data_IF_005767988930
#
_entry.id   IF_005767988930
#
_cell.length_a   1.000
_cell.length_b   1.000
_cell.length_c   1.000
_cell.angle_alpha   90.00
_cell.angle_beta   90.00
_cell.angle_gamma   90.00
#
_symmetry.space_group_name_H-M   'P 1'
#
loop_
_entity.id
_entity.type
_entity.pdbx_description
1 polymer ?
#
# COMPACT_ATOMS: atom_id res chain seq x y z
N UNK A 1 -17.86 -19.01 -36.28
CA UNK A 1 -19.22 -19.17 -35.99
C UNK A 1 -19.84 -19.24 -34.54
N UNK A 2 -20.07 -18.09 -33.96
CA UNK A 2 -19.91 -17.29 -33.07
C UNK A 2 -20.56 -16.08 -32.94
N UNK A 3 -21.57 -15.49 -34.11
CA UNK A 3 -21.82 -14.16 -34.36
C UNK A 3 -23.38 -13.86 -33.89
N UNK A 4 -24.22 -15.39 -34.06
CA UNK A 4 -26.14 -15.01 -34.28
C UNK A 4 -27.12 -15.57 -32.79
N UNK A 5 -26.21 -15.68 -31.87
CA UNK A 5 -26.95 -16.00 -30.41
C UNK A 5 -26.87 -13.91 -29.80
N UNK A 6 -25.84 -13.72 -29.81
CA UNK A 6 -25.87 -12.14 -28.86
C UNK A 6 -26.81 -11.07 -29.66
N UNK A 7 -27.16 -10.92 -31.01
CA UNK A 7 -28.37 -10.03 -31.62
C UNK A 7 -29.55 -10.67 -31.39
N UNK A 8 -29.74 -12.34 -31.02
CA UNK A 8 -31.07 -12.27 -30.13
C UNK A 8 -31.98 -12.31 -28.72
N UNK A 9 -30.72 -11.80 -28.02
CA UNK A 9 -31.11 -11.07 -26.81
C UNK A 9 -31.09 -9.59 -26.71
N UNK A 10 -30.53 -9.33 -27.45
CA UNK A 10 -30.49 -7.89 -27.45
C UNK A 10 -32.20 -7.19 -28.16
N UNK A 11 -32.43 -8.06 -28.70
CA UNK A 11 -33.66 -7.53 -29.77
C UNK A 11 -34.98 -7.76 -28.47
N UNK A 12 -34.41 -8.81 -28.18
CA UNK A 12 -35.57 -9.52 -27.41
C UNK A 12 -35.98 -8.64 -26.02
N UNK A 13 -34.73 -7.89 -25.72
CA UNK A 13 -34.23 -6.63 -24.32
C UNK A 13 -35.30 -5.59 -24.65
N UNK A 14 -34.52 -5.02 -26.03
CA UNK A 14 -36.01 -3.84 -26.99
C UNK A 14 -36.90 -4.22 -26.87
N UNK A 15 -37.54 -5.41 -27.39
CA UNK A 15 -38.56 -5.80 -27.49
C UNK A 15 -39.82 -5.52 -26.07
N UNK A 16 -39.17 -5.69 -25.20
CA UNK A 16 -39.53 -5.66 -23.70
C UNK A 16 -39.50 -4.14 -23.20
N UNK A 17 -38.56 -3.43 -24.06
CA UNK A 17 -38.33 -1.85 -23.11
C UNK A 17 -39.60 -1.15 -24.10
N UNK A 18 -39.63 -1.10 -25.19
CA UNK A 18 -40.89 -0.78 -26.10
C UNK A 18 -41.78 -1.35 -25.75
N UNK A 19 -42.70 -2.26 -25.47
CA UNK A 19 -43.37 -2.78 -25.22
C UNK A 19 -43.91 -2.12 -23.62
N UNK A 20 -42.82 -1.81 -23.09
CA UNK A 20 -43.19 -1.14 -21.09
C UNK A 20 -43.65 0.23 -21.64
N UNK A 21 -42.54 0.95 -22.10
CA UNK A 21 -42.90 2.36 -22.58
C UNK A 21 -44.88 2.19 -23.59
N UNK A 22 -44.72 1.13 -24.15
CA UNK A 22 -46.25 1.76 -24.99
C UNK A 22 -47.22 1.35 -23.60
N UNK A 23 -47.20 0.90 -22.81
CA UNK A 23 -48.27 0.49 -21.70
C UNK A 23 -48.05 1.56 -21.24
N UNK A 24 -46.93 2.39 -20.51
CA UNK A 24 -47.33 3.69 -19.70
C UNK A 24 -47.71 4.77 -20.64
N UNK A 25 -47.41 4.67 -22.07
CA UNK A 25 -48.46 5.63 -22.70
C UNK A 25 -49.99 5.34 -22.82
N UNK A 26 -50.06 4.40 -22.68
CA UNK A 26 -50.89 3.56 -22.80
C UNK A 26 -52.27 4.01 -21.44
N UNK A 27 -51.39 3.78 -20.42
CA UNK A 27 -51.69 4.12 -18.92
C UNK A 27 -52.17 5.50 -18.64
N UNK A 28 -51.60 6.33 -19.23
CA UNK A 28 -51.81 8.03 -19.22
C UNK A 28 -53.12 8.88 -20.05
N UNK A 29 -52.85 7.90 -21.27
CA UNK A 29 -54.64 8.66 -22.34
C UNK A 29 -55.57 7.29 -21.80
N UNK A 30 -55.31 6.85 -21.10
CA UNK A 30 -56.69 5.72 -20.67
C UNK A 30 -57.67 6.13 -19.46
N UNK A 31 -57.15 7.66 -18.84
CA UNK A 31 -58.48 8.31 -17.89
C UNK A 31 -59.57 8.62 -18.14
N UNK A 32 -59.87 8.55 -19.35
CA UNK A 32 -61.30 8.79 -20.13
C UNK A 32 -62.23 7.53 -20.84
N UNK A 33 -63.50 6.99 -20.27
CA UNK A 33 -64.26 5.96 -20.55
C UNK A 33 -63.48 4.57 -20.71
N UNK A 34 -64.25 3.62 -20.24
CA UNK A 34 -64.55 2.72 -19.93
C UNK A 34 -65.82 2.02 -19.22
N UNK A 35 -66.85 2.03 -19.47
CA UNK A 35 -68.05 1.28 -19.01
C UNK A 35 -67.97 -0.12 -18.75
N UNK A 36 -68.01 -0.19 -17.10
CA UNK A 36 -67.78 -1.90 -17.12
C UNK A 36 -69.24 -2.33 -16.90
N UNK A 37 -69.99 -3.36 -17.56
CA UNK A 37 -70.77 -4.01 -17.04
C UNK A 37 -70.05 -5.79 -17.51
N UNK A 38 -70.56 -6.39 -16.23
CA UNK A 38 -70.54 -7.91 -16.53
C UNK A 38 -68.78 -8.62 -16.65
N UNK A 39 -68.31 -9.07 -15.46
CA UNK A 39 -68.46 -10.55 -15.00
C UNK A 39 -67.45 -10.43 -13.78
N UNK A 40 -68.02 -11.03 -12.55
CA UNK A 40 -68.03 -11.44 -11.70
C UNK A 40 -66.55 -12.50 -11.26
N UNK A 41 -65.70 -12.54 -11.71
CA UNK A 41 -64.49 -13.13 -11.08
C UNK A 41 -62.82 -12.56 -10.88
N UNK A 42 -62.76 -11.18 -11.22
CA UNK A 42 -61.61 -10.71 -11.62
C UNK A 42 -61.10 -9.70 -9.84
N UNK A 43 -62.00 -9.60 -8.65
CA UNK A 43 -61.49 -9.16 -7.57
C UNK A 43 -60.25 -9.82 -6.95
N UNK A 44 -60.22 -10.88 -7.06
CA UNK A 44 -58.78 -11.63 -6.00
C UNK A 44 -57.54 -11.51 -7.27
N UNK A 45 -57.64 -11.54 -8.48
CA UNK A 45 -56.78 -11.19 -9.12
C UNK A 45 -55.69 -10.20 -9.47
N UNK A 46 -56.85 -8.80 -9.43
CA UNK A 46 -56.31 -7.92 -9.03
C UNK A 46 -55.79 -7.47 -8.10
N UNK A 47 -56.39 -7.54 -7.07
CA UNK A 47 -55.20 -7.42 -5.67
C UNK A 47 -53.89 -8.25 -5.37
N UNK A 48 -53.98 -9.30 -6.35
CA UNK A 48 -52.73 -10.08 -6.21
C UNK A 48 -51.23 -9.23 -7.01
N UNK A 49 -52.05 -8.85 -8.37
CA UNK A 49 -50.95 -7.54 -9.14
C UNK A 49 -50.70 -6.61 -8.16
N UNK A 50 -51.70 -6.03 -7.87
CA UNK A 50 -51.37 -4.64 -6.86
C UNK A 50 -50.15 -4.97 -5.47
N UNK A 51 -50.69 -6.29 -4.97
CA UNK A 51 -49.15 -6.35 -4.06
C UNK A 51 -48.24 -7.02 -4.93
N UNK A 52 -48.23 -7.65 -6.06
CA UNK A 52 -46.93 -7.90 -6.69
C UNK A 52 -45.80 -6.91 -6.88
N UNK A 53 -46.57 -5.75 -7.39
CA UNK A 53 -46.23 -4.10 -7.77
C UNK A 53 -45.42 -3.39 -7.03
N UNK A 54 -46.33 -3.62 -5.43
CA UNK A 54 -45.89 -3.05 -3.95
C UNK A 54 -44.49 -3.91 -3.80
N UNK A 55 -44.55 -5.28 -4.18
CA UNK A 55 -43.50 -5.67 -3.54
C UNK A 55 -42.14 -6.15 -4.68
N UNK A 56 -42.64 -5.34 -5.58
CA UNK A 56 -41.01 -5.81 -6.59
C UNK A 56 -40.85 -3.67 -6.47
N UNK A 57 -41.75 -2.78 -6.45
CA UNK A 57 -41.69 -1.81 -5.87
C UNK A 57 -40.52 -1.71 -4.48
N UNK A 58 -40.98 -2.43 -3.65
CA UNK A 58 -40.05 -2.79 -2.57
C UNK A 58 -38.41 -3.53 -3.06
N UNK A 59 -38.36 -3.93 -3.62
CA UNK A 59 -36.94 -4.77 -4.55
C UNK A 59 -36.30 -3.91 -5.30
N UNK A 60 -36.65 -2.62 -5.29
CA UNK A 60 -35.77 -1.71 -5.95
C UNK A 60 -34.35 -1.50 -5.17
N UNK A 61 -33.55 -2.23 -4.66
CA UNK A 61 -32.18 -2.10 -4.34
C UNK A 61 -31.75 -0.81 -5.42
N UNK A 62 -31.18 0.35 -4.51
CA UNK A 62 -30.57 1.09 -5.73
C UNK A 62 -29.11 0.40 -5.45
N UNK A 63 -28.84 -0.33 -6.48
CA UNK A 63 -27.37 -0.24 -7.00
C UNK A 63 -26.34 0.80 -6.67
N UNK A 64 -25.35 0.94 -5.94
CA UNK A 64 -24.79 1.71 -5.87
C UNK A 64 -23.62 1.13 -5.97
N UNK A 65 -21.99 1.98 -5.99
CA UNK A 65 -20.87 1.78 -6.33
C UNK A 65 -20.15 1.17 -4.98
N UNK A 66 -19.47 0.15 -5.85
CA UNK A 66 -18.43 -0.24 -4.66
C UNK A 66 -17.17 0.12 -4.63
N UNK A 67 -16.81 0.58 -3.57
CA UNK A 67 -15.02 0.98 -3.19
C UNK A 67 -14.31 0.28 -1.69
N UNK A 68 -13.46 -0.52 -3.10
CA UNK A 68 -12.76 -1.66 -2.34
C UNK A 68 -11.13 -1.01 -2.33
N UNK A 69 -10.84 -1.69 -0.79
CA UNK A 69 -9.27 -1.37 -0.45
C UNK A 69 -8.74 -2.14 0.72
N UNK A 70 -7.19 -2.18 1.20
CA UNK A 70 -6.40 -3.58 1.45
C UNK A 70 -5.78 -2.23 2.06
N UNK A 71 -5.85 -3.47 3.84
CA UNK A 71 -4.62 -2.69 4.58
C UNK A 71 -3.38 -3.83 4.64
N UNK A 72 -2.49 -3.56 3.77
CA UNK A 72 -1.01 -3.97 4.11
C UNK A 72 -0.42 -3.14 5.26
N UNK A 73 -0.01 -4.96 5.99
CA UNK A 73 0.22 -4.76 7.70
C UNK A 73 2.08 -4.87 7.12
N UNK A 74 2.26 -5.45 6.51
CA UNK A 74 3.82 -6.31 6.49
C UNK A 74 4.71 -5.17 7.43
N UNK A 75 5.31 -5.38 8.15
CA UNK A 75 5.55 -7.24 8.15
C UNK A 75 5.00 -8.07 9.58
N UNK A 76 4.04 -6.82 9.91
CA UNK A 76 3.01 -7.38 11.10
C UNK A 76 1.84 -8.33 10.38
N UNK A 77 1.33 -9.30 11.18
CA UNK A 77 0.07 -9.94 10.64
C UNK A 77 -1.16 -8.93 11.21
N UNK A 78 -2.48 -8.85 10.45
CA UNK A 78 -3.67 -8.26 10.50
C UNK A 78 -4.38 -9.08 12.01
N UNK A 79 -4.56 -8.51 13.19
CA UNK A 79 -5.00 -9.63 14.39
C UNK A 79 -6.38 -8.83 14.79
N UNK A 80 -6.93 -9.67 15.26
CA UNK A 80 -8.59 -9.46 15.79
C UNK A 80 -8.64 -7.74 16.28
N UNK A 81 -7.72 -7.96 17.18
CA UNK A 81 -6.91 -5.72 18.07
C UNK A 81 -7.44 -5.63 16.88
N UNK A 82 -6.56 -5.56 15.74
CA UNK A 82 -6.20 -4.24 14.47
C UNK A 82 -7.34 -4.25 13.85
N UNK A 83 -7.92 -5.31 13.48
CA UNK A 83 -9.45 -4.62 13.03
C UNK A 83 -10.35 -4.15 14.07
N UNK A 84 -10.71 -4.18 15.05
CA UNK A 84 -10.89 -3.09 16.04
C UNK A 84 -10.74 -2.06 16.02
N UNK A 85 -9.61 -2.04 16.33
CA UNK A 85 -8.69 -0.52 16.30
C UNK A 85 -7.94 0.52 14.97
N UNK A 86 -8.60 -0.02 14.30
CA UNK A 86 -8.78 -0.19 12.78
C UNK A 86 -10.21 0.98 11.96
N UNK A 87 -10.37 2.23 11.55
CA UNK A 87 -11.37 2.64 10.79
C UNK A 87 -11.08 3.55 9.45
N UNK A 88 -11.90 3.16 8.90
CA UNK A 88 -11.58 3.70 7.40
C UNK A 88 -13.15 4.71 7.11
N UNK A 89 -12.87 5.71 6.89
CA UNK A 89 -14.30 6.39 6.61
C UNK A 89 -14.09 7.61 5.14
N UNK A 90 -15.33 7.34 4.48
CA UNK A 90 -15.28 7.57 3.09
C UNK A 90 -16.35 8.75 3.29
N UNK A 91 -16.06 10.03 2.55
CA UNK A 91 -17.21 11.33 2.98
C UNK A 91 -17.15 11.95 1.30
N UNK A 92 -18.28 12.12 1.29
CA UNK A 92 -18.96 12.88 -0.01
C UNK A 92 -17.83 14.08 0.04
N UNK A 93 -17.12 15.12 -1.06
CA UNK A 93 -16.58 16.17 -1.16
C UNK A 93 -17.19 16.71 -2.63
N UNK A 94 -18.22 17.99 -2.13
CA UNK A 94 -18.52 18.65 -3.45
C UNK A 94 -20.06 17.81 -3.98
N UNK A 95 -21.02 18.55 -5.15
CA UNK A 95 -21.77 17.70 -5.58
C UNK A 95 -23.35 17.26 -5.10
N UNK A 96 -23.57 18.02 -4.00
CA UNK A 96 -24.14 17.64 -2.68
C UNK A 96 -25.47 18.20 -2.60
N UNK A 97 -26.65 17.61 -2.97
CA UNK A 97 -28.01 18.32 -3.33
C UNK A 97 -28.42 18.73 -1.79
N UNK A 98 -27.97 18.24 -0.62
CA UNK A 98 -28.51 18.16 0.50
C UNK A 98 -27.37 17.96 1.62
N UNK A 99 -27.46 16.15 1.98
CA UNK A 99 -26.30 16.42 2.83
C UNK A 99 -25.30 15.38 1.99
N UNK A 100 -24.24 15.38 2.78
CA UNK A 100 -23.11 14.51 2.35
C UNK A 100 -22.68 13.54 2.62
N UNK A 101 -22.76 12.32 1.71
CA UNK A 101 -22.63 10.57 1.98
C UNK A 101 -21.80 10.60 2.50
N UNK A 102 -21.76 9.87 3.94
CA UNK A 102 -20.55 9.17 4.84
C UNK A 102 -20.78 7.97 4.93
N UNK A 103 -19.77 7.23 5.13
CA UNK A 103 -19.77 5.62 5.24
C UNK A 103 -18.54 5.29 6.03
N UNK A 104 -19.02 4.73 7.01
CA UNK A 104 -17.48 3.68 7.81
C UNK A 104 -17.41 2.55 7.61
N UNK A 105 -16.17 1.54 7.28
CA UNK A 105 -15.90 0.22 6.75
C UNK A 105 -14.87 0.08 7.89
N UNK A 106 -15.25 -1.18 8.19
CA UNK A 106 -13.95 -1.92 8.84
C UNK A 106 -13.54 -2.67 8.06
N UNK A 107 -11.46 -3.56 8.49
CA UNK A 107 -11.75 -4.99 7.77
C UNK A 107 -12.19 -5.60 7.74
N UNK A 108 -12.57 -6.22 7.67
CA UNK A 108 -13.53 -7.47 6.97
C UNK A 108 -12.26 -9.07 7.09
N UNK A 109 -11.77 -9.02 6.93
CA UNK A 109 -10.79 -10.15 6.92
C UNK A 109 -9.11 -10.12 7.70
N UNK A 110 -8.68 -11.64 7.46
CA UNK A 110 -7.49 -10.95 7.85
C UNK A 110 -6.31 -10.76 6.75
N UNK A 111 -6.54 -10.72 5.80
CA UNK A 111 -6.07 -10.54 4.73
C UNK A 111 -6.10 -8.66 4.74
N UNK A 112 -6.73 -8.26 5.77
CA UNK A 112 -7.05 -6.73 5.86
C UNK A 112 -7.84 -5.91 4.75
N UNK A 113 -8.41 -6.64 3.70
CA UNK A 113 -9.60 -6.13 2.73
C UNK A 113 -10.69 -5.63 3.88
N UNK A 114 -10.64 -4.40 3.10
CA UNK A 114 -12.44 -3.24 3.44
C UNK A 114 -13.07 -3.09 2.15
N UNK A 115 -14.58 -2.62 2.43
CA UNK A 115 -15.38 -2.55 1.32
C UNK A 115 -16.05 -1.52 1.88
N UNK A 116 -16.89 -0.36 0.63
CA UNK A 116 -17.91 0.38 1.14
C UNK A 116 -18.72 0.11 0.49
N UNK A 117 -20.25 0.17 0.65
CA UNK A 117 -21.48 -0.74 -0.08
C UNK A 117 -22.06 0.53 -0.27
N UNK A 118 -23.20 0.53 -1.65
CA UNK A 118 -23.76 1.36 -1.82
C UNK A 118 -23.61 2.79 -1.43
N UNK A 119 -22.42 3.03 -2.55
CA UNK A 119 -21.33 4.42 -2.43
C UNK A 119 -22.05 5.62 -3.32
N UNK A 120 -22.81 6.61 -3.35
CA UNK A 120 -23.65 7.41 -4.45
C UNK A 120 -22.96 7.40 -5.62
N UNK A 121 -23.51 6.88 -6.42
CA UNK A 121 -22.59 7.08 -7.92
C UNK A 121 -23.05 8.59 -8.44
N UNK A 122 -21.96 8.56 -9.55
CA UNK A 122 -22.74 10.09 -11.07
C UNK A 122 -23.48 10.14 -10.94
N UNK A 123 -24.81 11.10 -10.87
CA UNK A 123 -24.89 11.14 -12.29
C UNK A 123 -25.56 10.66 -13.85
N UNK A 124 -26.71 10.39 -14.46
CA UNK A 124 -26.53 9.72 -15.75
C UNK A 124 -25.78 10.42 -16.92
N UNK A 125 -25.06 11.49 -16.50
CA UNK A 125 -24.89 12.85 -17.45
C UNK A 125 -23.06 12.58 -18.25
N UNK A 126 -22.84 12.16 -19.43
CA UNK A 126 -21.57 11.85 -19.47
C UNK A 126 -20.63 12.26 -19.34
N UNK A 127 -20.26 13.44 -18.20
CA UNK A 127 -19.19 13.83 -17.96
C UNK A 127 -19.49 14.05 -16.12
N UNK A 128 -20.45 13.48 -15.49
CA UNK A 128 -20.58 13.78 -14.21
C UNK A 128 -19.58 12.71 -13.30
N UNK A 129 -18.86 13.24 -12.38
CA UNK A 129 -17.68 12.74 -11.57
C UNK A 129 -18.06 12.83 -10.28
N UNK A 130 -18.44 12.09 -9.29
CA UNK A 130 -18.55 12.41 -7.96
C UNK A 130 -17.70 11.73 -7.00
N UNK A 131 -17.11 12.87 -6.22
CA UNK A 131 -15.70 12.48 -5.29
C UNK A 131 -15.89 12.50 -3.81
N UNK A 132 -14.92 11.63 -3.66
CA UNK A 132 -14.85 11.29 -2.15
C UNK A 132 -13.50 11.19 -1.27
N UNK A 133 -13.44 11.88 0.05
CA UNK A 133 -12.66 11.26 0.60
C UNK A 133 -12.31 10.09 1.61
N UNK A 134 -11.42 9.71 1.68
CA UNK A 134 -11.24 8.20 1.93
C UNK A 134 -10.08 8.52 2.90
N UNK A 135 -10.62 8.58 4.46
CA UNK A 135 -9.77 9.05 5.80
C UNK A 135 -9.16 7.20 6.28
N UNK A 136 -8.05 7.14 6.52
CA UNK A 136 -7.78 5.48 7.52
C UNK A 136 -7.08 5.98 8.54
N UNK A 137 -7.35 5.40 9.86
CA UNK A 137 -7.26 5.97 10.83
C UNK A 137 -7.49 4.46 11.76
N UNK A 138 -6.01 4.06 12.76
CA UNK A 138 -5.52 3.16 13.06
C UNK A 138 -5.31 3.85 14.57
N UNK A 139 -5.90 2.97 15.87
CA UNK A 139 -4.67 3.55 17.07
C UNK A 139 -3.76 2.62 16.89
N UNK A 140 -3.05 1.63 16.67
CA UNK A 140 -2.06 1.28 16.74
C UNK A 140 -1.11 1.46 15.75
N UNK A 141 -1.27 1.65 14.63
CA UNK A 141 -0.31 1.87 13.41
C UNK A 141 -0.74 3.63 12.79
N UNK A 142 0.50 4.03 12.18
CA UNK A 142 0.73 4.96 11.23
C UNK A 142 0.54 4.53 10.45
N UNK A 143 -0.80 5.21 9.45
CA UNK A 143 -1.24 4.35 8.06
C UNK A 143 -0.75 5.34 6.94
N UNK A 144 -0.21 4.94 5.90
CA UNK A 144 0.14 5.49 4.59
C UNK A 144 -0.86 5.21 3.53
N UNK A 145 -1.79 5.85 2.17
CA UNK A 145 -1.50 7.06 2.65
C UNK A 145 -2.85 7.53 3.78
N UNK A 146 -2.79 8.91 4.51
CA UNK A 146 -3.72 8.94 5.72
C UNK A 146 -4.95 9.60 5.10
N UNK A 147 -5.13 10.51 3.79
CA UNK A 147 -5.87 10.99 3.07
C UNK A 147 -6.27 10.25 1.70
N UNK A 148 -7.03 10.43 0.86
CA UNK A 148 -7.24 9.85 -0.07
C UNK A 148 -8.54 10.51 -0.94
N UNK A 149 -8.21 10.84 -2.29
CA UNK A 149 -9.25 11.33 -2.89
C UNK A 149 -9.32 10.16 -3.88
N UNK A 150 -11.02 9.87 -3.65
CA UNK A 150 -11.55 8.65 -4.47
C UNK A 150 -12.87 9.62 -5.92
N UNK A 151 -12.09 9.31 -6.64
CA UNK A 151 -13.22 9.79 -7.98
C UNK A 151 -13.60 8.21 -8.23
N UNK A 152 -15.24 8.75 -8.71
CA UNK A 152 -16.16 7.66 -9.38
C UNK A 152 -16.25 8.41 -10.86
N UNK A 153 -16.15 7.78 -11.63
CA UNK A 153 -16.51 8.40 -13.29
C UNK A 153 -17.16 7.08 -13.87
N UNK A 154 -18.34 7.69 -14.96
CA UNK A 154 -18.44 6.72 -15.82
C UNK A 154 -17.54 6.44 -17.11
N UNK A 155 -17.20 5.88 -17.32
CA UNK A 155 -16.53 5.34 -18.57
C UNK A 155 -17.10 6.38 -19.65
N UNK A 156 -15.76 6.67 -20.54
CA UNK A 156 -16.40 7.92 -21.35
C UNK A 156 -16.68 6.89 -22.70
N UNK A 157 -16.17 5.39 -22.45
CA UNK A 157 -16.62 4.55 -24.19
C UNK A 157 -17.69 3.84 -23.74
N UNK A 158 -18.30 3.88 -22.28
CA UNK A 158 -19.39 2.93 -21.86
C UNK A 158 -20.14 3.49 -20.28
N UNK A 159 -21.01 4.54 -20.39
CA UNK A 159 -21.69 5.14 -19.56
C UNK A 159 -22.24 4.25 -18.81
N UNK A 160 -22.46 2.78 -18.94
CA UNK A 160 -22.99 1.80 -17.67
C UNK A 160 -22.02 1.20 -16.37
N UNK A 161 -20.61 1.43 -17.17
CA UNK A 161 -19.49 0.92 -16.65
C UNK A 161 -19.24 2.37 -15.28
N UNK A 162 -18.76 2.11 -14.49
CA UNK A 162 -18.33 2.98 -13.57
C UNK A 162 -16.45 2.41 -13.10
N UNK A 163 -15.93 3.94 -13.70
CA UNK A 163 -14.50 3.62 -13.08
C UNK A 163 -14.25 4.46 -11.95
N UNK A 164 -13.13 3.77 -11.03
CA UNK A 164 -12.96 4.47 -9.86
C UNK A 164 -11.42 4.72 -10.13
N UNK A 165 -10.86 5.85 -9.49
CA UNK A 165 -9.73 6.41 -9.52
C UNK A 165 -9.16 7.12 -8.07
N UNK A 166 -7.99 6.58 -7.47
CA UNK A 166 -7.77 7.01 -5.96
C UNK A 166 -6.42 8.44 -6.51
N UNK A 167 -6.40 9.19 -5.83
CA UNK A 167 -5.15 10.17 -5.99
C UNK A 167 -4.89 10.21 -4.26
N UNK A 168 -3.90 10.66 -4.14
CA UNK A 168 -2.96 10.55 -2.91
C UNK A 168 -2.53 12.14 -2.35
N UNK A 169 -3.25 12.54 -1.24
CA UNK A 169 -3.65 13.65 -0.44
C UNK A 169 -2.83 13.58 0.59
N UNK A 170 -2.22 14.81 1.03
CA UNK A 170 -1.77 15.35 2.60
C UNK A 170 -2.97 15.68 3.10
N UNK A 171 -2.46 15.69 4.84
CA UNK A 171 -3.28 16.86 5.28
C UNK A 171 -2.76 18.15 5.55
N UNK A 172 -3.95 19.14 5.24
CA UNK A 172 -3.37 20.02 4.84
C UNK A 172 -3.47 20.86 3.26
N UNK A 173 -3.74 19.74 2.29
CA UNK A 173 -3.21 20.35 1.15
C UNK A 173 -5.01 20.38 0.64
N UNK A 174 -5.11 20.91 -0.01
CA UNK A 174 -6.05 20.97 -1.13
C UNK A 174 -6.30 19.99 -1.92
N UNK A 175 -8.01 19.51 -1.85
CA UNK A 175 -8.34 18.27 -2.66
C UNK A 175 -8.32 18.69 -4.31
N UNK A 176 -8.61 19.84 -4.49
CA UNK A 176 -8.92 20.46 -5.84
C UNK A 176 -8.13 21.71 -6.07
N UNK A 177 -7.41 21.91 -7.66
CA UNK A 177 -6.81 23.04 -7.11
C UNK A 177 -7.86 24.30 -7.83
N UNK A 178 -7.07 25.48 -6.98
CA UNK A 178 -8.04 27.03 -6.74
C UNK A 178 -7.67 27.16 -8.60
N UNK A 179 -9.35 27.58 -9.31
CA UNK A 179 -9.61 27.38 -10.28
C UNK A 179 -8.74 28.80 -11.08
N UNK A 180 -7.99 29.52 -10.50
CA UNK A 180 -7.14 30.94 -10.85
C UNK A 180 -6.04 30.31 -11.19
N UNK A 181 -5.30 29.33 -11.08
CA UNK A 181 -3.86 28.73 -11.13
C UNK A 181 -4.23 27.86 -12.35
N UNK A 182 -3.31 28.37 -13.56
CA UNK A 182 -3.32 28.07 -15.20
C UNK A 182 -2.83 26.90 -15.17
N UNK A 183 -1.68 26.07 -14.57
CA UNK A 183 -1.31 24.49 -13.86
C UNK A 183 -0.82 24.47 -13.53
N UNK A 184 -2.59 23.83 -12.33
CA UNK A 184 -2.03 23.45 -10.98
C UNK A 184 -1.33 22.51 -10.69
N UNK A 185 -0.89 22.58 -9.59
CA UNK A 185 -0.33 20.79 -9.38
C UNK A 185 -1.34 19.43 -9.24
N UNK A 186 -1.09 18.60 -9.73
CA UNK A 186 -2.24 17.73 -9.89
C UNK A 186 -1.88 16.68 -8.42
N UNK A 187 -2.42 15.94 -7.59
CA UNK A 187 -2.63 14.69 -7.36
C UNK A 187 -2.02 13.73 -7.54
N UNK A 188 -1.45 13.17 -6.90
CA UNK A 188 -0.27 11.60 -7.60
C UNK A 188 -1.40 10.42 -7.20
N UNK A 189 -1.72 10.04 -8.71
CA UNK A 189 -2.61 8.92 -9.09
C UNK A 189 -1.94 7.94 -8.52
N UNK A 190 -2.82 6.82 -7.48
CA UNK A 190 -2.59 5.55 -6.81
C UNK A 190 -2.93 4.57 -7.66
N UNK A 191 -2.08 3.44 -8.15
CA UNK A 191 -2.86 2.90 -9.26
C UNK A 191 -3.56 1.34 -8.39
N UNK A 192 -4.69 1.25 -8.84
CA UNK A 192 -5.63 0.55 -8.20
C UNK A 192 -5.44 -0.29 -9.32
N UNK A 193 -5.36 -1.83 -8.90
CA UNK A 193 -4.88 -2.84 -9.60
C UNK A 193 -6.32 -3.80 -9.13
N UNK A 194 -6.73 -3.92 -7.55
CA UNK A 194 -7.96 -3.94 -8.00
C UNK A 194 -8.58 -3.51 -6.06
N UNK A 195 -7.57 -2.90 -5.98
CA UNK A 195 -8.02 -2.11 -4.49
C UNK A 195 -7.43 -1.46 -4.68
N UNK A 196 -7.79 0.11 -3.48
CA UNK A 196 -6.99 1.20 -2.78
C UNK A 196 -5.95 -0.06 -1.88
N UNK A 197 -4.51 0.25 -1.98
CA UNK A 197 -3.65 0.07 -1.17
C UNK A 197 -3.50 0.86 -0.30
N UNK A 198 -3.42 0.85 1.18
CA UNK A 198 -2.67 1.68 2.32
C UNK A 198 -1.95 0.50 3.12
N UNK A 199 -1.04 0.89 3.44
CA UNK A 199 0.31 0.89 4.32
C UNK A 199 0.73 1.18 5.23
N UNK A 200 1.79 0.64 5.97
CA UNK A 200 2.35 1.04 7.15
C UNK A 200 3.45 2.58 6.64
N UNK A 201 3.50 3.39 7.46
CA UNK A 201 4.75 4.71 7.35
C UNK A 201 5.97 3.84 8.06
N UNK A 202 6.71 3.82 6.54
CA UNK A 202 8.50 3.18 6.89
C UNK A 202 9.22 3.21 7.61
N UNK A 203 8.90 4.55 8.25
CA UNK A 203 10.22 5.14 9.41
C UNK A 203 9.45 5.24 10.70
N UNK A 204 8.46 4.50 10.66
CA UNK A 204 7.20 4.74 12.22
C UNK A 204 6.07 4.34 11.97
N UNK A 205 6.02 2.83 11.86
CA UNK A 205 4.85 1.78 11.43
C UNK A 205 3.87 1.74 12.88
N UNK A 206 4.37 2.02 13.93
CA UNK A 206 3.82 1.89 15.60
C UNK A 206 3.54 3.47 15.98
N UNK A 207 2.05 3.73 16.32
CA UNK A 207 1.54 5.17 16.88
C UNK A 207 2.42 4.70 18.73
N UNK A 208 3.29 5.63 18.34
CA UNK A 208 3.47 5.69 20.13
C UNK A 208 2.85 7.11 20.99
N UNK A 209 2.09 6.14 21.62
CA UNK A 209 1.25 7.05 22.97
C UNK A 209 2.09 7.62 24.32
N UNK A 210 3.14 6.70 24.18
CA UNK A 210 3.79 6.66 26.03
C UNK A 210 5.18 7.24 25.27
N UNK A 211 6.22 7.81 26.27
CA UNK A 211 7.18 9.09 26.01
C UNK A 211 7.90 8.33 26.79
N UNK A 212 9.04 7.60 26.53
CA UNK A 212 10.44 7.85 27.59
C UNK A 212 10.83 8.88 28.95
N UNK A 213 10.92 8.94 29.54
CA UNK A 213 11.04 9.91 30.78
C UNK A 213 12.88 10.08 30.33
N UNK A 214 12.94 9.41 30.54
CA UNK A 214 14.87 8.92 31.04
C UNK A 214 15.13 8.01 29.82
N UNK A 215 15.60 8.51 28.55
CA UNK A 215 16.24 7.92 27.42
C UNK A 215 17.99 7.53 28.00
N UNK A 216 18.12 6.55 28.12
CA UNK A 216 19.74 6.15 28.54
C UNK A 216 20.20 7.00 27.72
N UNK A 217 21.47 7.39 28.50
CA UNK A 217 22.61 8.10 27.59
C UNK A 217 23.33 7.23 26.62
N UNK A 218 22.69 5.81 26.03
CA UNK A 218 22.74 5.51 24.84
C UNK A 218 21.89 5.51 23.77
N UNK A 219 20.83 5.85 24.29
CA UNK A 219 19.65 6.48 23.20
C UNK A 219 19.35 7.80 23.39
N UNK A 220 19.97 8.72 24.07
CA UNK A 220 19.90 9.74 24.18
C UNK A 220 21.26 10.99 24.35
N UNK A 221 21.57 11.69 23.41
CA UNK A 221 22.81 12.75 23.78
C UNK A 221 23.81 12.71 22.64
N UNK A 222 25.17 13.31 23.05
CA UNK A 222 26.30 13.67 21.89
C UNK A 222 26.46 11.52 21.35
N UNK A 223 26.52 11.35 22.53
CA UNK A 223 26.88 9.98 22.26
C UNK A 223 26.31 8.96 21.68
N UNK A 224 24.66 8.82 21.99
CA UNK A 224 23.94 8.05 21.15
C UNK A 224 24.02 9.03 19.90
N UNK A 225 24.40 9.80 19.35
CA UNK A 225 23.96 10.38 18.05
C UNK A 225 25.18 10.09 17.37
N UNK A 226 26.31 9.55 18.19
CA UNK A 226 27.78 9.04 16.96
C UNK A 226 27.15 7.42 16.91
N UNK A 227 26.52 6.87 17.65
CA UNK A 227 26.65 5.40 18.00
C UNK A 227 25.26 4.80 16.58
N UNK A 228 24.18 5.71 16.78
CA UNK A 228 23.15 6.08 16.14
C UNK A 228 23.23 6.08 14.49
N UNK A 229 24.11 6.73 14.23
CA UNK A 229 24.66 7.14 12.54
C UNK A 229 25.74 6.18 11.81
N UNK A 230 25.69 5.66 11.46
CA UNK A 230 26.49 4.58 10.53
C UNK A 230 27.96 5.38 9.93
N UNK A 231 27.91 6.51 9.72
CA UNK A 231 29.00 7.32 9.19
C UNK A 231 29.71 7.70 10.39
N UNK A 232 29.04 8.76 11.58
CA UNK A 232 29.57 9.33 12.82
C UNK A 232 30.40 7.75 13.30
N UNK A 233 29.80 6.74 13.31
CA UNK A 233 30.25 5.41 14.29
C UNK A 233 31.67 4.93 13.11
N UNK A 234 31.94 5.03 11.98
CA UNK A 234 32.69 4.61 11.20
C UNK A 234 34.18 5.63 11.16
N UNK A 235 34.32 6.75 11.41
CA UNK A 235 34.83 7.94 11.58
C UNK A 235 35.49 7.97 12.86
N UNK A 236 34.79 7.61 14.09
CA UNK A 236 35.38 6.65 15.18
C UNK A 236 36.29 5.84 15.69
N UNK A 237 35.52 5.27 14.71
CA UNK A 237 36.33 3.64 14.65
C UNK A 237 37.58 3.72 13.72
N UNK A 238 37.79 4.53 12.74
CA UNK A 238 38.79 5.03 12.33
C UNK A 238 39.73 5.64 12.82
N UNK A 239 39.62 6.88 13.61
CA UNK A 239 40.08 7.27 14.22
C UNK A 239 40.86 6.64 15.38
N UNK A 240 40.31 5.90 16.49
CA UNK A 240 40.66 5.38 17.29
C UNK A 240 41.80 4.02 16.60
N UNK A 241 41.58 3.52 15.48
CA UNK A 241 42.57 2.86 14.34
C UNK A 241 43.64 3.78 14.73
N UNK A 242 43.62 5.07 13.75
CA UNK A 242 44.26 5.89 13.74
C UNK A 242 45.55 5.90 14.60
N UNK A 243 45.19 6.16 16.15
CA UNK A 243 45.77 6.62 16.66
C UNK A 243 46.64 5.25 17.63
N UNK A 244 45.66 3.81 17.40
CA UNK A 244 46.39 2.44 18.43
C UNK A 244 47.25 2.08 16.49
N UNK A 245 46.90 2.07 16.04
CA UNK A 245 47.93 1.37 14.41
C UNK A 245 49.03 2.01 14.56
N UNK A 246 50.03 3.08 14.48
CA UNK A 246 51.44 3.11 14.95
C UNK A 246 52.07 2.39 16.20
N UNK A 247 51.43 2.28 17.01
CA UNK A 247 51.88 1.57 18.65
C UNK A 247 51.83 -0.08 18.21
N UNK A 248 51.20 -0.58 17.22
CA UNK A 248 50.90 -1.94 17.37
C UNK A 248 51.93 -2.08 16.20
N UNK A 249 52.17 -1.25 15.14
CA UNK A 249 52.95 -1.17 13.69
C UNK A 249 54.28 -1.47 14.57
N UNK A 250 54.84 -0.71 15.56
CA UNK A 250 55.92 -0.63 15.78
C UNK A 250 56.47 -1.45 16.53
N UNK A 251 55.81 -2.39 17.42
CA UNK A 251 55.67 -3.14 17.92
C UNK A 251 56.13 -4.88 17.23
N UNK A 252 55.18 -4.59 16.40
CA UNK A 252 55.13 -5.82 15.05
C UNK A 252 56.45 -5.55 14.04
N UNK A 253 57.02 -4.34 13.96
CA UNK A 253 58.37 -4.37 12.87
C UNK A 253 59.96 -4.52 14.45
N UNK A 254 59.59 -4.12 15.56
CA UNK A 254 61.01 -4.90 16.46
C UNK A 254 60.61 -6.29 16.40
N UNK A 255 59.17 -6.84 16.56
CA UNK A 255 59.12 -8.42 16.76
C UNK A 255 59.79 -8.90 15.60
N UNK A 256 59.31 -8.56 14.24
CA UNK A 256 59.91 -8.88 12.87
C UNK A 256 61.92 -8.28 12.80
N UNK A 257 62.27 -7.58 13.45
CA UNK A 257 63.91 -6.96 12.85
C UNK A 257 64.42 -8.09 13.80
N UNK A 258 63.73 -8.39 15.02
CA UNK A 258 64.70 -9.62 15.81
C UNK A 258 64.54 -10.97 15.14
N UNK A 259 63.32 -11.76 15.28
CA UNK A 259 63.20 -12.79 13.84
C UNK A 259 64.37 -12.71 12.95
N UNK A 260 63.91 -11.90 12.31
CA UNK A 260 65.54 -11.98 11.03
C UNK A 260 66.56 -11.68 11.54
N UNK A 261 67.39 -11.21 12.99
CA UNK A 261 68.27 -11.47 13.28
C UNK A 261 68.39 -12.68 13.66
N UNK A 262 67.71 -13.26 14.33
CA UNK A 262 67.85 -14.93 14.82
C UNK A 262 68.34 -15.61 13.80
N UNK A 263 67.40 -15.60 12.44
CA UNK A 263 67.29 -15.94 11.29
C UNK A 263 68.98 -16.19 10.61
N UNK A 264 69.76 -14.83 10.79
CA UNK A 264 70.70 -14.61 10.30
C UNK A 264 71.75 -15.07 10.82
N UNK A 265 71.76 -15.12 12.26
CA UNK A 265 72.35 -15.34 12.89
C UNK A 265 72.55 -17.51 13.63
N UNK A 266 71.25 -18.03 13.04
CA UNK A 266 71.45 -19.26 12.71
C UNK A 266 71.80 -19.65 11.24
N UNK A 267 72.03 -19.28 10.70
CA UNK A 267 72.80 -19.23 9.38
C UNK A 267 74.02 -18.93 9.25
N UNK A 268 74.70 -18.42 9.49
CA UNK A 268 75.81 -18.30 10.20
C UNK A 268 76.52 -19.37 11.04
N UNK A 269 75.99 -19.38 11.61
CA UNK A 269 76.37 -20.99 12.64
C UNK A 269 76.54 -21.91 12.26
N UNK A 270 75.21 -22.76 11.13
CA UNK A 270 75.06 -23.44 10.53
C UNK A 270 76.81 -23.73 8.81
N UNK A 271 76.57 -22.29 8.53
CA UNK A 271 77.92 -22.04 7.94
C UNK A 271 79.54 -22.31 7.88
N UNK A 272 79.41 -21.96 9.39
CA UNK A 272 80.76 -22.05 10.17
C UNK A 272 80.72 -23.33 10.70
N UNK A 273 79.76 -24.34 11.39
CA UNK A 273 79.48 -25.08 11.10
C UNK A 273 80.20 -26.22 9.64
N UNK A 274 79.94 -26.34 8.58
CA UNK A 274 80.06 -27.04 7.37
C UNK A 274 81.17 -26.59 7.14
N UNK A 275 81.99 -24.98 7.08
CA UNK A 275 83.03 -24.78 6.97
C UNK A 275 84.22 -25.61 7.99
N UNK A 276 84.13 -25.71 9.15
CA UNK A 276 84.74 -26.88 9.62
C UNK A 276 84.93 -28.28 9.60
N UNK A 277 83.60 -28.42 9.15
CA UNK A 277 83.57 -30.03 8.77
C UNK A 277 84.44 -30.56 7.42
N UNK A 278 84.10 -29.40 6.68
CA UNK A 278 84.85 -29.21 5.14
C UNK A 278 86.43 -29.58 5.73
N UNK A 279 86.71 -28.25 6.23
CA UNK A 279 88.39 -28.51 6.68
C UNK A 279 89.03 -29.48 7.21
N UNK A 280 87.86 -30.25 8.07
CA UNK A 280 88.26 -31.78 8.71
C UNK A 280 88.12 -32.83 8.13
N UNK A 281 87.70 -33.14 6.53
CA UNK A 281 87.37 -33.70 5.95
C UNK A 281 88.76 -33.70 5.20
N UNK A 282 89.06 -32.70 4.79
CA UNK A 282 90.30 -32.36 4.04
C UNK A 282 91.60 -32.49 4.79
N UNK A 283 91.74 -32.28 6.14
CA UNK A 283 93.03 -32.78 7.05
C UNK A 283 92.53 -34.53 7.00
N UNK A 284 91.41 -34.50 7.77
CA UNK A 284 91.80 -36.09 7.01
C UNK A 284 92.11 -36.94 5.54
N UNK A 285 91.67 -36.46 4.79
CA UNK A 285 91.88 -36.91 3.48
C UNK A 285 93.46 -36.46 3.11
N UNK A 286 94.20 -35.47 3.48
CA UNK A 286 95.93 -35.11 3.22
C UNK A 286 96.80 -36.01 4.60
N UNK A 287 95.65 -36.56 5.77
CA UNK A 287 96.30 -37.61 6.38
C UNK A 287 96.60 -38.62 5.71
N UNK A 288 95.62 -39.47 5.07
CA UNK A 288 95.39 -40.59 4.72
C UNK A 288 96.39 -40.80 3.44
N UNK A 289 97.09 -39.70 2.73
CA UNK A 289 97.78 -39.63 2.01
C UNK A 289 99.65 -39.23 1.80
N UNK A 290 99.59 -39.15 3.18
CA UNK A 290 100.72 -39.27 3.59
C UNK A 290 101.64 -40.25 3.99
#
# INVERSE_FOLDING_TARGET
MVVDELNFEWAFLYSKISKFEKYRMIALEGHSAITIHHLTSSHESTMLLEYLCIFLSFWAAAEGANVKGKLDLSPFNVTRKTVANTDFKLIQVGGNDGHAYVAHAKIHDLDGNFKFENVPEPAENTNSSTFFVLQASSLEFNLKPNRILVSIERDPQDATRLVTKAFRNVFGKENFPSPEIQHPEKLEEIPLKSHIPITLVNKAPLRMYVQERNASFLKSGPIAGILNSKFKLAALITGVIALIFPTIFSKLETAGALSMAEDKLLQQQVQKQSDQKEVQSELENIKAKA
#
